data_IF_192595918508
#
_entry.id   IF_192595918508
#
_cell.length_a   1.000
_cell.length_b   1.000
_cell.length_c   1.000
_cell.angle_alpha   90.00
_cell.angle_beta   90.00
_cell.angle_gamma   90.00
#
_symmetry.space_group_name_H-M   'P 1'
#
loop_
_entity.id
_entity.type
_entity.pdbx_description
1 polymer ?
#
# COMPACT_ATOMS: atom_id res chain seq x y z
N UNK A 1 7.20 16.08 -33.30
CA UNK A 1 7.55 16.57 -32.37
C UNK A 1 7.24 17.53 -31.72
N UNK A 2 6.49 18.28 -31.79
CA UNK A 2 5.57 19.01 -30.99
C UNK A 2 5.24 18.90 -30.01
N UNK A 3 4.11 17.76 -29.99
CA UNK A 3 3.70 17.41 -28.94
C UNK A 3 4.60 17.17 -27.78
N UNK A 4 5.50 16.13 -28.09
CA UNK A 4 6.72 15.97 -27.10
C UNK A 4 7.43 16.94 -26.41
N UNK A 5 7.22 18.04 -27.12
CA UNK A 5 8.23 19.95 -26.83
C UNK A 5 6.92 20.24 -25.47
N UNK A 6 5.89 20.00 -25.88
CA UNK A 6 4.91 20.49 -25.24
C UNK A 6 4.82 19.97 -23.70
N UNK A 7 4.82 18.35 -23.74
CA UNK A 7 4.76 17.71 -22.51
C UNK A 7 6.04 17.71 -21.92
N UNK A 8 7.23 17.85 -22.03
CA UNK A 8 8.19 18.30 -21.38
C UNK A 8 8.82 19.43 -20.88
N UNK A 9 8.15 20.50 -21.68
CA UNK A 9 8.21 22.04 -21.04
C UNK A 9 7.17 21.70 -19.77
N UNK A 10 5.60 21.15 -19.61
CA UNK A 10 4.62 21.26 -18.99
C UNK A 10 5.35 20.85 -17.48
N UNK A 11 6.05 19.29 -17.74
CA UNK A 11 6.89 18.36 -17.03
C UNK A 11 8.09 19.18 -15.86
N UNK A 12 8.62 19.80 -16.92
CA UNK A 12 9.97 20.98 -16.62
C UNK A 12 8.64 22.00 -15.02
N UNK A 13 7.68 22.65 -16.02
CA UNK A 13 7.49 23.28 -14.77
C UNK A 13 6.44 22.71 -13.64
N UNK A 14 5.54 21.87 -14.18
CA UNK A 14 5.41 21.17 -12.71
C UNK A 14 6.31 20.57 -11.47
N UNK A 15 7.88 19.92 -12.20
CA UNK A 15 8.66 20.04 -11.46
C UNK A 15 9.36 20.97 -10.44
N UNK A 16 9.46 22.54 -10.96
CA UNK A 16 9.86 23.67 -10.33
C UNK A 16 8.91 23.59 -9.79
N UNK A 17 7.33 23.77 -9.65
CA UNK A 17 6.62 24.29 -8.57
C UNK A 17 6.49 22.98 -7.70
N UNK A 18 6.59 21.92 -8.07
CA UNK A 18 6.74 20.94 -6.69
C UNK A 18 8.20 21.11 -5.79
N UNK A 19 8.95 21.35 -6.68
CA UNK A 19 10.14 21.59 -5.50
C UNK A 19 10.31 23.28 -4.67
N UNK A 20 9.54 24.42 -5.27
CA UNK A 20 9.44 25.12 -5.06
C UNK A 20 8.33 25.42 -3.56
N UNK A 21 7.13 24.90 -3.91
CA UNK A 21 6.10 25.10 -2.71
C UNK A 21 6.68 23.86 -1.84
N UNK A 22 7.55 22.56 -2.05
CA UNK A 22 6.79 21.09 -1.39
C UNK A 22 8.56 20.56 -1.22
N UNK A 23 9.25 21.34 -1.82
CA UNK A 23 10.93 20.31 -2.03
C UNK A 23 11.28 19.08 -2.01
N UNK A 24 9.78 18.55 -2.81
CA UNK A 24 10.04 17.22 -3.26
C UNK A 24 10.10 17.32 -4.79
N UNK A 25 11.19 15.60 -5.07
CA UNK A 25 11.52 15.34 -6.11
C UNK A 25 9.85 14.38 -6.65
N UNK A 26 9.15 13.85 -7.46
CA UNK A 26 8.28 12.76 -7.20
C UNK A 26 8.23 12.45 -8.77
N UNK A 27 7.84 11.46 -8.99
CA UNK A 27 7.58 10.39 -10.36
C UNK A 27 6.72 11.80 -11.85
N UNK A 28 6.91 11.11 -12.52
CA UNK A 28 5.76 11.83 -13.52
C UNK A 28 4.39 11.66 -13.13
N UNK A 29 3.96 10.19 -12.54
CA UNK A 29 2.94 10.57 -12.21
C UNK A 29 1.96 11.16 -11.11
N UNK A 30 2.96 11.30 -10.02
CA UNK A 30 2.71 12.22 -8.73
C UNK A 30 2.58 13.30 -9.11
N UNK A 31 3.75 13.83 -10.82
CA UNK A 31 3.43 15.51 -10.65
C UNK A 31 1.95 15.74 -11.68
N UNK A 32 1.38 14.76 -12.39
CA UNK A 32 -0.10 14.89 -13.07
C UNK A 32 -0.90 14.40 -12.09
N UNK A 33 -1.16 14.12 -10.83
CA UNK A 33 -2.33 13.66 -9.91
C UNK A 33 -2.58 13.96 -8.82
N UNK A 34 -3.48 14.80 -8.40
CA UNK A 34 -3.61 14.94 -7.08
C UNK A 34 -3.79 13.86 -6.14
N UNK A 35 -3.20 13.29 -4.91
CA UNK A 35 -3.09 12.04 -4.43
C UNK A 35 -4.14 11.26 -3.58
N UNK A 36 -5.03 12.50 -2.87
CA UNK A 36 -6.40 12.79 -2.12
C UNK A 36 -7.48 12.62 -3.33
N UNK A 37 -7.51 13.28 -4.62
CA UNK A 37 -8.40 12.66 -5.83
C UNK A 37 -8.13 11.15 -6.19
N UNK A 38 -7.04 10.67 -6.35
CA UNK A 38 -6.81 9.58 -6.72
C UNK A 38 -7.01 8.44 -6.19
N UNK A 39 -7.16 8.65 -4.42
CA UNK A 39 -7.84 7.69 -3.35
C UNK A 39 -9.02 8.07 -3.53
N UNK A 40 -9.91 8.95 -3.15
CA UNK A 40 -11.41 8.93 -3.74
C UNK A 40 -11.95 8.43 -5.27
N UNK A 41 -10.62 8.10 -5.92
CA UNK A 41 -11.01 7.49 -7.22
C UNK A 41 -11.47 6.00 -7.18
N UNK A 42 -10.59 5.75 -6.68
CA UNK A 42 -10.18 4.14 -6.02
C UNK A 42 -11.61 3.61 -4.68
N UNK A 43 -12.34 4.63 -4.37
CA UNK A 43 -13.23 4.65 -3.49
C UNK A 43 -12.72 4.47 -1.88
N UNK A 44 -11.28 4.85 -2.06
CA UNK A 44 -10.83 5.01 -0.52
C UNK A 44 -11.96 5.71 0.02
N UNK A 45 -11.34 6.60 1.90
CA UNK A 45 -12.46 6.87 2.62
C UNK A 45 -11.59 8.18 2.45
N UNK A 46 -12.46 9.47 3.15
CA UNK A 46 -12.46 10.67 3.06
C UNK A 46 -10.76 10.90 3.52
N UNK A 47 -10.15 12.20 3.43
CA UNK A 47 -8.55 12.81 3.78
C UNK A 47 -7.37 11.21 3.47
N UNK A 48 -7.95 10.39 3.23
CA UNK A 48 -6.42 9.84 2.29
C UNK A 48 -6.48 9.68 1.27
N UNK A 49 -5.06 9.47 0.97
CA UNK A 49 -4.17 10.41 0.42
C UNK A 49 -3.12 8.51 -0.41
N UNK A 50 -2.56 8.84 -1.55
CA UNK A 50 -2.72 7.27 -2.30
C UNK A 50 -1.15 8.09 -3.34
N UNK A 51 -0.32 7.59 -3.50
CA UNK A 51 0.96 7.99 -4.65
C UNK A 51 0.12 7.48 -5.83
N UNK A 52 0.48 7.93 -7.02
CA UNK A 52 0.17 7.26 -8.41
C UNK A 52 1.00 5.69 -8.43
N UNK A 53 1.92 5.93 -8.38
CA UNK A 53 2.98 4.23 -8.22
C UNK A 53 1.88 2.99 -7.07
N UNK A 54 1.34 2.90 -6.52
CA UNK A 54 0.30 1.95 -5.85
C UNK A 54 -0.47 1.07 -6.77
N UNK A 55 0.07 0.11 -6.33
CA UNK A 55 -1.01 -0.73 -7.39
C UNK A 55 -1.74 -1.54 -6.59
N UNK A 56 -2.93 -1.07 -7.05
CA UNK A 56 -4.30 -2.17 -6.64
C UNK A 56 -4.91 -3.03 -6.96
N UNK A 57 -5.25 -3.97 -6.62
CA UNK A 57 -5.45 -5.19 -7.54
C UNK A 57 -7.05 -5.90 -6.54
N UNK A 58 -7.95 -6.10 -7.34
CA UNK A 58 -8.96 -6.64 -6.72
C UNK A 58 -10.18 -6.26 -5.82
N UNK A 59 -10.43 -6.75 -5.04
CA UNK A 59 -11.57 -5.60 -4.20
C UNK A 59 -10.57 -5.41 -3.00
N UNK A 60 -10.08 -3.97 -2.48
CA UNK A 60 -9.73 -2.99 -1.79
C UNK A 60 -10.68 -2.28 -0.92
N UNK A 61 -10.87 -2.29 -0.02
CA UNK A 61 -11.50 -1.45 0.98
C UNK A 61 -10.58 -0.88 2.01
N UNK A 62 -10.00 0.71 1.75
CA UNK A 62 -9.96 1.70 2.56
C UNK A 62 -10.21 2.40 3.61
N UNK A 63 -9.73 2.71 4.54
CA UNK A 63 -10.89 4.00 5.47
C UNK A 63 -10.31 5.28 5.64
N UNK A 64 -10.76 6.02 6.40
CA UNK A 64 -10.35 7.44 6.54
C UNK A 64 -8.96 7.98 6.74
N UNK A 65 -8.65 9.02 6.65
CA UNK A 65 -7.07 9.51 6.95
C UNK A 65 -6.08 8.58 6.81
N UNK A 66 -6.08 8.14 5.79
CA UNK A 66 -5.23 6.85 5.82
C UNK A 66 -4.17 7.73 4.56
N UNK A 67 -3.04 7.12 4.40
CA UNK A 67 -1.56 7.41 4.03
C UNK A 67 -0.85 6.33 3.39
N UNK A 68 -1.13 6.20 2.23
CA UNK A 68 -0.56 5.39 0.82
C UNK A 68 0.95 5.45 0.19
N UNK A 69 2.22 5.40 1.10
CA UNK A 69 3.21 5.37 0.68
C UNK A 69 3.31 4.97 -0.96
N UNK A 70 4.83 5.66 -1.57
CA UNK A 70 4.68 4.75 -3.14
C UNK A 70 5.09 3.51 -3.35
N UNK A 71 5.24 2.83 -4.19
CA UNK A 71 5.78 1.33 -4.44
C UNK A 71 5.10 0.18 -3.55
N UNK A 72 3.49 0.96 -3.13
CA UNK A 72 2.77 -0.27 -2.28
C UNK A 72 1.79 -0.60 -3.24
N UNK A 73 1.98 -2.46 -2.89
CA UNK A 73 0.90 -3.08 -3.23
C UNK A 73 -0.31 -3.82 -2.38
N UNK A 74 -1.35 -3.31 -2.77
CA UNK A 74 -2.19 -3.62 -2.33
C UNK A 74 -3.29 -4.54 -3.15
N UNK A 75 -3.31 -5.84 -2.68
CA UNK A 75 -4.16 -7.61 -3.10
C UNK A 75 -4.87 -7.55 -2.62
N UNK A 76 -5.92 -7.28 -3.17
CA UNK A 76 -7.34 -7.37 -2.74
C UNK A 76 -8.06 -8.26 -3.52
N UNK A 77 -7.29 -9.30 -4.32
CA UNK A 77 -7.90 -10.83 -5.12
C UNK A 77 -8.69 -11.79 -4.32
N UNK A 78 -8.40 -11.70 -2.61
CA UNK A 78 -9.04 -12.21 -1.66
C UNK A 78 -9.89 -11.33 -0.46
N UNK A 79 -10.28 -10.17 -1.27
CA UNK A 79 -10.66 -9.10 -0.15
C UNK A 79 -9.20 -8.87 1.08
N UNK A 80 -9.31 -7.38 1.15
CA UNK A 80 -8.23 -6.33 1.59
C UNK A 80 -9.03 -5.84 2.27
N UNK A 81 -9.16 -5.70 3.67
CA UNK A 81 -10.07 -4.30 4.14
C UNK A 81 -8.90 -3.62 5.37
N UNK A 82 -9.08 -2.24 5.13
CA UNK A 82 -7.98 -1.37 5.60
C UNK A 82 -8.63 -0.23 6.40
N UNK A 83 -8.68 -0.35 7.68
CA UNK A 83 -9.42 0.64 8.55
C UNK A 83 -9.04 2.11 8.37
N UNK A 84 -9.09 2.45 9.74
CA UNK A 84 -9.14 4.24 9.64
C UNK A 84 -7.25 4.71 10.29
N UNK A 85 -7.17 6.14 9.77
CA UNK A 85 -5.89 6.40 10.14
C UNK A 85 -4.64 5.36 10.35
N UNK A 86 -4.67 4.97 8.97
CA UNK A 86 -3.48 3.69 8.84
C UNK A 86 -2.04 4.33 7.80
N UNK A 87 -0.78 4.22 8.55
CA UNK A 87 -0.07 4.72 7.94
C UNK A 87 0.93 3.50 7.18
N UNK A 88 0.64 3.67 5.33
CA UNK A 88 1.51 2.08 5.09
C UNK A 88 2.71 3.12 4.02
N UNK A 89 3.80 2.50 4.36
CA UNK A 89 5.02 3.13 4.36
C UNK A 89 5.26 2.78 3.07
N UNK A 90 6.51 3.16 2.37
CA UNK A 90 6.98 3.30 1.15
C UNK A 90 7.54 1.59 0.79
N UNK A 91 6.85 0.99 -0.31
CA UNK A 91 7.15 -0.76 -0.72
C UNK A 91 6.33 -1.66 0.36
N UNK A 92 5.41 -1.24 0.78
CA UNK A 92 4.99 -1.86 1.34
C UNK A 92 3.97 -3.15 0.85
N UNK A 93 3.80 -4.79 0.75
CA UNK A 93 3.15 -5.07 0.22
C UNK A 93 1.97 -5.84 0.90
N UNK A 94 1.02 -5.91 0.46
CA UNK A 94 -0.31 -6.82 1.50
C UNK A 94 -0.93 -7.78 0.38
N UNK A 95 -0.96 -8.81 0.50
CA UNK A 95 -1.65 -9.90 -0.30
C UNK A 95 -2.31 -10.55 1.22
N UNK A 96 -3.41 -11.05 -0.56
CA UNK A 96 -4.79 -11.79 -0.23
C UNK A 96 -4.63 -13.31 -0.68
N UNK A 97 -3.88 -13.44 -1.80
CA UNK A 97 -3.72 -14.61 -2.62
C UNK A 97 -2.58 -15.25 -2.29
N UNK A 98 -2.02 -16.70 -3.16
CA UNK A 98 -0.70 -17.22 -2.98
C UNK A 98 -1.31 -18.28 -4.33
N UNK A 99 0.11 -18.13 -4.98
CA UNK A 99 0.21 -19.17 -6.02
C UNK A 99 1.40 -20.06 -6.08
N UNK A 100 1.52 -20.40 -5.03
CA UNK A 100 2.48 -21.44 -4.25
C UNK A 100 2.48 -23.17 -4.92
N UNK A 101 1.05 -23.28 -4.47
CA UNK A 101 0.30 -24.49 -4.87
C UNK A 101 0.49 -24.81 -6.34
N UNK A 102 -0.57 -23.54 -7.31
CA UNK A 102 -0.22 -23.92 -8.48
C UNK A 102 1.08 -23.77 -9.12
N UNK A 103 2.07 -23.42 -8.95
CA UNK A 103 3.44 -23.80 -9.42
C UNK A 103 3.81 -24.82 -8.89
N UNK A 104 3.56 -25.29 -7.61
CA UNK A 104 4.17 -26.61 -7.67
C UNK A 104 3.63 -27.74 -8.13
N UNK A 105 2.60 -27.88 -8.67
CA UNK A 105 1.43 -28.62 -9.19
C UNK A 105 1.66 -28.40 -10.67
N UNK A 106 2.71 -27.57 -11.56
CA UNK A 106 2.87 -27.62 -12.53
C UNK A 106 1.41 -27.05 -13.22
N UNK A 107 0.58 -26.26 -12.68
CA UNK A 107 -0.24 -25.08 -12.79
C UNK A 107 -1.81 -25.91 -12.87
N UNK A 108 -1.79 -26.99 -12.19
CA UNK A 108 -3.02 -27.91 -12.12
C UNK A 108 -3.54 -27.14 -10.84
N UNK A 109 -3.09 -26.88 -9.50
CA UNK A 109 -4.08 -26.66 -8.28
C UNK A 109 -4.53 -24.85 -8.70
N UNK A 110 -5.39 -24.59 -7.98
CA UNK A 110 -6.20 -23.22 -7.90
C UNK A 110 -5.46 -22.57 -7.33
N UNK A 111 -5.34 -20.92 -7.48
CA UNK A 111 -4.98 -20.25 -6.52
C UNK A 111 -5.61 -19.93 -5.26
N UNK A 112 -4.47 -20.21 -4.37
CA UNK A 112 -5.48 -20.07 -2.77
C UNK A 112 -5.79 -18.42 -2.59
N UNK A 113 -6.35 -18.30 -2.08
CA UNK A 113 -6.89 -16.74 -1.25
C UNK A 113 -7.33 -16.97 -0.10
N UNK A 114 -7.17 -15.87 0.68
CA UNK A 114 -7.70 -15.80 1.96
C UNK A 114 -7.42 -13.93 2.26
N UNK A 115 -8.72 -13.59 3.13
CA UNK A 115 -8.92 -12.23 3.22
C UNK A 115 -7.52 -11.45 3.60
N UNK A 116 -7.38 -10.25 4.20
CA UNK A 116 -6.27 -10.01 5.19
C UNK A 116 -7.17 -8.70 5.77
N UNK A 117 -6.44 -8.45 6.86
CA UNK A 117 -7.38 -7.27 7.46
C UNK A 117 -6.20 -6.52 8.37
N UNK A 118 -6.53 -4.88 8.06
CA UNK A 118 -5.72 -4.32 8.89
C UNK A 118 -6.92 -2.96 9.53
N UNK A 119 -6.69 -3.22 10.82
CA UNK A 119 -6.86 -2.61 11.98
C UNK A 119 -6.82 -1.15 11.83
N UNK A 120 -7.66 -0.31 12.98
CA UNK A 120 -7.19 1.42 12.59
C UNK A 120 -6.28 1.51 13.53
N UNK A 121 -5.93 3.10 12.68
CA UNK A 121 -4.51 3.30 14.08
C UNK A 121 -3.14 2.96 13.81
N UNK A 122 -3.12 2.29 12.49
CA UNK A 122 -1.71 1.01 12.09
C UNK A 122 -0.79 1.97 11.85
N UNK A 123 0.52 1.34 12.26
CA UNK A 123 1.44 2.27 11.26
C UNK A 123 1.95 0.47 10.87
N UNK A 124 2.36 0.73 9.38
CA UNK A 124 3.63 -0.29 8.96
C UNK A 124 4.34 0.34 7.94
N UNK A 125 5.53 -0.39 8.77
CA UNK A 125 7.03 0.45 8.01
C UNK A 125 7.40 -0.33 6.99
N UNK A 126 8.59 0.70 5.85
CA UNK A 126 8.74 0.48 4.87
C UNK A 126 9.07 -1.12 4.74
N UNK A 127 8.92 -1.13 3.30
CA UNK A 127 9.46 -2.31 2.31
C UNK A 127 8.96 -4.12 3.67
N UNK A 128 7.53 -3.77 4.38
CA UNK A 128 7.22 -5.21 4.65
C UNK A 128 6.38 -5.73 4.10
N UNK A 129 5.98 -7.05 4.47
CA UNK A 129 5.41 -7.88 3.62
C UNK A 129 4.42 -8.65 4.40
N UNK A 130 3.01 -8.31 4.16
CA UNK A 130 2.18 -8.95 5.04
C UNK A 130 1.64 -9.89 4.28
N UNK A 131 1.57 -11.38 4.45
CA UNK A 131 0.70 -12.17 4.23
C UNK A 131 -0.43 -12.61 3.96
N UNK A 132 -1.05 -13.19 2.75
CA UNK A 132 -2.69 -13.38 2.85
C UNK A 132 -2.88 -14.33 4.52
N UNK A 133 -4.33 -13.69 4.51
CA UNK A 133 -4.88 -14.36 5.60
C UNK A 133 -4.59 -13.90 6.88
N UNK A 134 -4.02 -12.70 7.06
CA UNK A 134 -3.52 -12.14 8.24
C UNK A 134 -4.49 -11.20 8.60
N UNK A 135 -4.63 -11.13 9.92
CA UNK A 135 -5.15 -10.26 10.89
C UNK A 135 -4.78 -9.40 11.78
N UNK A 136 -4.31 -7.66 11.47
CA UNK A 136 -3.60 -6.94 12.44
C UNK A 136 -4.62 -6.30 12.56
N UNK A 137 -4.79 -6.44 14.94
CA UNK A 137 -5.45 -5.34 15.07
C UNK A 137 -5.26 -3.91 14.92
N UNK A 138 -6.13 -3.17 16.08
CA UNK A 138 -6.29 -1.51 15.70
C UNK A 138 -4.51 -1.58 16.60
N UNK A 139 -4.39 -0.49 16.49
CA UNK A 139 -3.14 0.57 17.21
C UNK A 139 -1.85 -0.32 17.44
N UNK A 140 -1.34 -0.99 16.51
CA UNK A 140 -0.63 -2.26 16.14
C UNK A 140 0.51 -1.16 15.18
N UNK A 141 1.44 -1.61 15.54
CA UNK A 141 3.23 -0.75 14.84
C UNK A 141 4.06 -1.88 14.32
N UNK A 142 4.01 -2.03 12.84
CA UNK A 142 4.86 -3.27 12.45
C UNK A 142 6.44 -2.01 11.51
N UNK A 143 7.27 -2.88 12.26
CA UNK A 143 8.44 -1.89 12.05
C UNK A 143 8.93 -2.58 10.52
N UNK A 144 9.99 -1.16 9.92
CA UNK A 144 10.05 -2.12 8.63
C UNK A 144 10.81 -3.44 8.07
N UNK A 145 10.94 -3.63 7.37
CA UNK A 145 11.41 -4.74 6.84
C UNK A 145 10.88 -6.16 7.41
N UNK A 146 9.77 -6.23 7.54
CA UNK A 146 9.27 -7.33 8.50
C UNK A 146 8.32 -8.25 7.63
N UNK A 147 8.40 -9.45 8.10
CA UNK A 147 7.41 -10.25 6.91
C UNK A 147 6.25 -11.18 8.10
N UNK A 148 5.22 -10.76 8.08
CA UNK A 148 4.14 -10.30 8.42
C UNK A 148 3.45 -11.76 8.18
N UNK A 149 3.49 -12.69 8.48
CA UNK A 149 2.94 -14.24 8.65
C UNK A 149 1.83 -15.22 9.76
N UNK A 150 1.53 -13.82 10.27
CA UNK A 150 0.69 -14.34 11.95
C UNK A 150 -0.20 -13.37 12.15
N UNK A 151 -1.64 -13.24 12.71
CA UNK A 151 -2.31 -12.41 13.45
C UNK A 151 -1.57 -11.71 14.11
N UNK A 152 -1.45 -10.12 14.27
CA UNK A 152 -1.12 -9.48 15.40
C UNK A 152 -1.83 -9.03 16.15
N UNK A 153 -2.30 -8.94 17.32
CA UNK A 153 -3.33 -8.84 18.49
C UNK A 153 -2.67 -6.76 18.39
N UNK A 154 -3.77 -6.22 18.62
CA UNK A 154 -4.68 -4.60 18.64
C UNK A 154 -3.47 -4.50 20.32
N UNK A 155 -3.06 -2.92 19.86
CA UNK A 155 -1.92 -2.52 21.06
C UNK A 155 -0.55 -2.61 20.66
N UNK A 156 0.01 -3.44 20.01
CA UNK A 156 1.28 -4.65 19.86
C UNK A 156 2.32 -4.22 18.87
N UNK A 157 3.39 -4.49 18.96
CA UNK A 157 4.11 -4.12 18.11
C UNK A 157 5.08 -4.66 17.27
N UNK A 158 5.01 -4.70 16.48
CA UNK A 158 6.21 -6.22 15.50
C UNK A 158 6.89 -6.24 14.95
N UNK A 159 8.19 -6.58 14.60
CA UNK A 159 8.88 -6.71 13.66
C UNK A 159 10.00 -7.65 13.65
N UNK A 160 10.55 -7.88 12.34
CA UNK A 160 11.56 -8.95 11.66
C UNK A 160 10.96 -9.88 10.72
N UNK A 161 11.93 -10.96 10.61
CA UNK A 161 11.73 -11.91 9.20
C UNK A 161 11.57 -13.50 10.24
N UNK A 162 10.77 -14.42 10.42
CA UNK A 162 9.24 -13.70 10.74
C UNK A 162 9.08 -12.59 11.71
N UNK A 163 8.11 -11.73 11.44
CA UNK A 163 7.60 -10.75 12.73
C UNK A 163 7.25 -11.29 13.77
N UNK A 164 7.82 -11.27 15.07
CA UNK A 164 7.46 -11.14 16.31
C UNK A 164 6.88 -10.33 17.24
N UNK A 165 5.79 -10.49 18.04
CA UNK A 165 5.83 -9.55 18.77
C UNK A 165 7.16 -8.77 20.07
N UNK A 166 7.20 -7.57 20.44
CA UNK A 166 7.78 -6.69 21.11
C UNK A 166 7.29 -5.86 21.88
N UNK A 167 7.89 -5.87 23.40
CA UNK A 167 7.51 -4.90 24.32
C UNK A 167 7.62 -3.66 24.41
#
# INVERSE_FOLDING_TARGET
MELLSSVQALLGTLRQEMWEKHRRRVSTGDLLSDRWKLAQSYGFGEGTSCYDDVLVLGDVTVGKNCWIGPNVILDGSGNLAIGDHVDISAGVHIYTHSTVRRALSGGHDAIEHAPTRVGSRVYIGPQTVIQMGVTIGDEVVIGAMSFVNRDIPGGQKAWGVPARLRD
#
